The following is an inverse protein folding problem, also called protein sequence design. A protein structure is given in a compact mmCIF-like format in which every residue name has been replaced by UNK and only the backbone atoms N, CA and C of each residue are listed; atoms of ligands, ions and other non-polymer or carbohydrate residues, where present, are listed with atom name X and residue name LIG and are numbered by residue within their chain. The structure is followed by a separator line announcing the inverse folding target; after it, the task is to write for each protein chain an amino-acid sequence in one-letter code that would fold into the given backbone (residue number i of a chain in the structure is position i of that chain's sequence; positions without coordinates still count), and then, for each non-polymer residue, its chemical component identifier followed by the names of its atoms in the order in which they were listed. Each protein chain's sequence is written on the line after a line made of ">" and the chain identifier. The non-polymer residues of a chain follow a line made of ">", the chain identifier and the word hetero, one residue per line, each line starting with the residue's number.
data_IF_321582440089
#
_entry.id   IF_321582440089
#
_cell.length_a   1.000
_cell.length_b   1.000
_cell.length_c   1.000
_cell.angle_alpha   90.00
_cell.angle_beta   90.00
_cell.angle_gamma   90.00
#
_symmetry.space_group_name_H-M   'P 1'
#
loop_
_entity.id
_entity.type
_entity.pdbx_description
1 polymer ?
#
# COMPACT_ATOMS: atom_id res chain seq x y z
N UNK A 1 -25.49 6.26 17.91
CA UNK A 1 -24.48 7.85 18.01
C UNK A 1 -23.16 7.31 17.22
N UNK A 2 -22.79 6.75 16.18
CA UNK A 2 -21.38 6.05 15.62
C UNK A 2 -20.69 7.48 15.92
N UNK A 3 -19.01 7.13 16.46
CA UNK A 3 -18.22 8.00 16.86
C UNK A 3 -18.09 8.69 15.21
N UNK A 4 -18.14 10.32 14.99
CA UNK A 4 -17.58 11.12 13.72
C UNK A 4 -15.62 10.91 13.63
N UNK A 5 -15.60 10.39 14.19
CA UNK A 5 -13.83 9.96 14.24
C UNK A 5 -13.45 8.66 13.92
N UNK A 6 -14.30 7.44 14.33
CA UNK A 6 -13.86 6.40 13.89
C UNK A 6 -13.65 6.24 12.33
N UNK A 7 -12.21 5.32 12.04
CA UNK A 7 -11.90 5.39 10.57
C UNK A 7 -12.82 4.29 10.00
N UNK A 8 -13.83 4.71 9.13
CA UNK A 8 -14.76 4.28 8.62
C UNK A 8 -14.03 3.00 7.25
N UNK A 9 -13.98 2.08 7.15
CA UNK A 9 -13.92 1.32 6.14
C UNK A 9 -13.82 1.54 4.53
N UNK A 10 -12.80 1.80 4.29
CA UNK A 10 -12.37 2.27 2.81
C UNK A 10 -13.43 1.67 1.87
N UNK A 11 -13.31 0.11 1.81
CA UNK A 11 -14.11 -0.44 1.30
C UNK A 11 -15.76 -0.19 0.57
N UNK A 12 -15.78 -0.27 2.26
CA UNK A 12 -17.58 0.66 2.69
C UNK A 12 -17.71 1.71 2.74
N UNK A 13 -16.81 2.31 3.00
CA UNK A 13 -16.95 3.82 1.91
C UNK A 13 -17.29 3.97 0.53
N UNK A 14 -16.58 3.12 -0.23
CA UNK A 14 -16.73 3.01 -1.77
C UNK A 14 -17.72 2.32 -2.23
N UNK A 15 -18.38 1.84 -1.26
CA UNK A 15 -19.46 0.53 -1.91
C UNK A 15 -18.88 -0.84 -2.65
N UNK A 16 -17.15 -0.90 -2.00
CA UNK A 16 -16.82 -2.15 -2.78
C UNK A 16 -16.55 -3.65 -2.06
N UNK A 17 -16.86 -4.73 -2.57
CA UNK A 17 -16.05 -5.69 -2.03
C UNK A 17 -14.78 -6.21 -1.26
N UNK A 18 -14.88 -6.40 -0.32
CA UNK A 18 -13.54 -6.78 0.72
C UNK A 18 -13.08 -7.81 0.03
N UNK A 19 -12.26 -7.26 -1.60
CA UNK A 19 -11.25 -8.50 -2.24
C UNK A 19 -9.94 -7.91 -2.70
N UNK A 20 -8.72 -7.69 -2.74
CA UNK A 20 -7.45 -7.49 -3.40
C UNK A 20 -7.38 -7.30 -4.54
N UNK A 21 -8.26 -7.70 -5.56
CA UNK A 21 -8.67 -7.76 -6.90
C UNK A 21 -9.58 -6.97 -7.73
N UNK A 22 -9.37 -5.49 -7.01
CA UNK A 22 -10.00 -4.21 -7.68
C UNK A 22 -8.93 -3.74 -8.51
N UNK A 23 -9.44 -2.85 -9.67
CA UNK A 23 -8.77 -2.07 -10.40
C UNK A 23 -9.28 -1.32 -10.65
N UNK A 24 -8.35 -0.27 -10.97
CA UNK A 24 -8.14 1.06 -10.74
C UNK A 24 -9.60 2.01 -11.62
N UNK A 25 -10.36 0.98 -12.91
CA UNK A 25 -11.42 1.82 -13.23
C UNK A 25 -12.45 1.15 -12.20
N UNK A 26 -12.82 0.24 -11.42
CA UNK A 26 -14.10 0.03 -10.85
C UNK A 26 -13.91 0.69 -9.84
N UNK A 27 -12.39 1.04 -9.16
CA UNK A 27 -12.43 2.16 -8.03
C UNK A 27 -12.66 3.56 -8.42
N UNK A 28 -12.14 3.74 -9.36
CA UNK A 28 -12.46 5.12 -9.82
C UNK A 28 -14.02 5.41 -10.00
N UNK A 29 -14.72 4.22 -10.59
CA UNK A 29 -16.30 4.43 -10.92
C UNK A 29 -16.79 4.60 -9.33
N UNK A 30 -16.50 3.58 -8.51
CA UNK A 30 -17.31 4.04 -7.26
C UNK A 30 -16.96 5.20 -6.59
N UNK A 31 -15.56 5.62 -6.31
CA UNK A 31 -15.48 7.22 -5.93
C UNK A 31 -16.27 7.75 -6.43
N UNK A 32 -16.36 8.48 -8.00
CA UNK A 32 -17.34 9.30 -8.46
C UNK A 32 -18.68 9.66 -8.53
N UNK A 33 -19.58 8.12 -8.26
CA UNK A 33 -20.95 7.30 -7.71
C UNK A 33 -20.86 8.29 -6.69
N UNK A 34 -19.98 8.11 -5.52
CA UNK A 34 -20.22 8.07 -4.06
C UNK A 34 -20.00 9.83 -3.93
N UNK A 35 -19.01 10.42 -4.57
CA UNK A 35 -19.14 11.71 -4.57
C UNK A 35 -19.71 12.50 -5.16
N UNK A 36 -20.73 12.58 -6.29
CA UNK A 36 -21.74 12.76 -6.71
C UNK A 36 -23.04 12.41 -6.32
N UNK A 37 -22.98 12.09 -5.24
CA UNK A 37 -24.46 11.99 -3.78
C UNK A 37 -23.69 13.39 -3.24
N UNK A 38 -22.49 13.77 -2.87
CA UNK A 38 -21.99 14.68 -2.13
C UNK A 38 -22.16 16.24 -2.17
N UNK A 39 -22.45 16.48 -3.33
CA UNK A 39 -22.25 17.89 -4.26
C UNK A 39 -22.49 18.76 -2.92
N UNK A 40 -21.82 19.72 -2.77
CA UNK A 40 -22.29 20.79 -1.59
C UNK A 40 -23.26 21.71 -2.06
N UNK A 41 -22.92 22.18 -3.61
CA UNK A 41 -23.70 23.02 -3.98
C UNK A 41 -25.60 22.61 -4.45
N UNK A 42 -25.76 21.40 -3.94
CA UNK A 42 -27.35 21.40 -3.66
C UNK A 42 -27.51 21.90 -2.31
N UNK A 43 -26.57 21.88 -1.43
CA UNK A 43 -26.83 22.01 0.19
C UNK A 43 -27.18 23.50 0.78
N UNK A 44 -28.45 23.81 0.70
CA UNK A 44 -28.71 24.80 1.35
C UNK A 44 -28.20 25.74 2.57
N UNK A 45 -28.01 25.15 3.53
CA UNK A 45 -27.88 24.50 4.87
C UNK A 45 -26.30 24.52 5.23
N UNK A 46 -25.91 25.41 5.77
CA UNK A 46 -24.29 25.91 6.10
C UNK A 46 -23.70 24.13 6.91
N UNK A 47 -24.81 23.92 7.87
CA UNK A 47 -24.47 22.92 8.84
C UNK A 47 -24.24 21.70 7.98
N UNK A 48 -25.20 20.99 7.25
CA UNK A 48 -25.15 20.19 6.13
C UNK A 48 -24.33 20.22 4.86
N UNK A 49 -23.86 21.81 4.71
CA UNK A 49 -22.76 21.60 3.89
C UNK A 49 -21.56 21.06 4.14
N UNK A 50 -20.76 21.44 5.60
CA UNK A 50 -19.84 21.24 6.16
C UNK A 50 -19.94 19.55 6.21
N UNK A 51 -20.74 18.99 6.85
CA UNK A 51 -20.92 17.86 6.67
C UNK A 51 -20.82 17.01 5.69
N UNK A 52 -21.28 17.35 4.48
CA UNK A 52 -21.43 16.93 2.95
C UNK A 52 -19.78 17.23 2.65
N UNK A 53 -18.94 17.82 2.75
CA UNK A 53 -18.02 18.17 2.89
C UNK A 53 -16.84 17.59 3.41
N UNK A 54 -16.90 17.28 4.73
CA UNK A 54 -16.63 16.27 5.52
C UNK A 54 -16.74 14.78 5.29
N UNK A 55 -17.59 14.03 4.96
CA UNK A 55 -17.96 13.07 3.81
C UNK A 55 -17.04 12.89 2.32
N UNK A 56 -17.27 14.13 1.34
CA UNK A 56 -16.52 13.76 0.53
C UNK A 56 -15.17 13.51 0.34
N UNK A 57 -14.46 14.60 1.70
CA UNK A 57 -13.39 14.38 1.94
C UNK A 57 -12.82 12.53 2.33
N UNK A 58 -13.73 12.24 3.12
CA UNK A 58 -13.54 10.59 3.68
C UNK A 58 -13.66 9.84 2.33
N UNK A 59 -14.44 9.95 1.13
CA UNK A 59 -14.44 9.08 0.07
C UNK A 59 -13.44 9.14 -0.55
N UNK A 60 -12.13 10.53 -1.24
CA UNK A 60 -11.55 10.69 -1.18
C UNK A 60 -10.40 10.13 -0.84
N UNK A 61 -10.43 9.75 0.52
CA UNK A 61 -9.14 9.34 1.20
C UNK A 61 -9.62 7.79 0.88
N UNK A 62 -10.27 7.36 0.94
CA UNK A 62 -10.84 5.97 0.77
C UNK A 62 -10.28 5.84 -0.76
N UNK A 63 -10.45 6.51 -1.65
CA UNK A 63 -10.25 5.92 -3.08
C UNK A 63 -8.67 5.74 -2.94
N UNK A 64 -7.48 7.28 -2.19
CA UNK A 64 -6.42 7.13 -2.48
C UNK A 64 -5.66 5.91 -1.56
N UNK A 65 -6.51 5.03 -0.76
CA UNK A 65 -6.22 4.05 0.47
C UNK A 65 -5.98 2.71 -0.52
N UNK A 66 -7.54 2.92 -1.44
CA UNK A 66 -7.43 1.82 -2.23
C UNK A 66 -7.20 1.60 -3.78
N UNK A 67 -6.67 2.97 -4.51
CA UNK A 67 -5.79 2.74 -5.51
C UNK A 67 -4.44 2.49 -4.97
N UNK A 68 -3.72 2.61 -4.12
CA UNK A 68 -2.38 2.29 -3.68
C UNK A 68 -2.18 0.57 -3.38
N UNK A 69 -1.92 -0.38 -3.98
CA UNK A 69 -1.78 -1.30 -3.58
C UNK A 69 -1.34 -1.93 -2.80
N UNK A 70 -0.45 -1.30 -1.76
CA UNK A 70 0.36 -1.65 -0.48
C UNK A 70 -0.19 -1.06 0.18
N UNK A 71 -1.20 -0.10 0.60
CA UNK A 71 -2.29 -0.01 1.45
C UNK A 71 -3.22 -0.47 1.54
N UNK A 72 -3.89 -0.81 0.11
CA UNK A 72 -5.13 -1.95 0.24
C UNK A 72 -4.78 -3.15 0.25
N UNK A 73 -3.61 -3.98 0.42
CA UNK A 73 -3.39 -5.11 1.19
C UNK A 73 -3.45 -4.93 2.26
N UNK A 74 -2.94 -4.02 2.52
CA UNK A 74 -3.03 -3.78 4.25
C UNK A 74 -4.40 -3.66 4.69
N UNK A 75 -5.25 -2.40 4.44
CA UNK A 75 -6.46 -2.31 4.80
C UNK A 75 -7.02 -4.34 4.94
N UNK A 76 -7.06 -4.91 3.98
CA UNK A 76 -8.28 -6.24 3.65
C UNK A 76 -7.69 -6.73 4.33
N UNK A 77 -5.92 -6.83 4.92
CA UNK A 77 -5.34 -8.23 5.82
C UNK A 77 -5.92 -7.60 7.36
N UNK A 78 -5.89 -6.27 7.29
CA UNK A 78 -6.67 -6.15 8.81
C UNK A 78 -7.90 -6.19 8.93
N UNK A 79 -8.61 -6.26 8.10
CA UNK A 79 -10.39 -6.70 7.46
C UNK A 79 -10.54 -7.86 8.05
N UNK A 80 -9.56 -9.01 7.31
CA UNK A 80 -9.58 -10.44 7.41
C UNK A 80 -9.28 -10.75 8.49
N UNK A 81 -8.55 -10.08 9.72
CA UNK A 81 -7.81 -9.81 11.10
C UNK A 81 -6.67 -10.24 11.42
N UNK A 82 -5.52 -9.78 10.45
CA UNK A 82 -4.49 -9.77 10.32
C UNK A 82 -4.25 -8.76 11.40
N UNK A 83 -2.54 -9.32 12.04
CA UNK A 83 -2.45 -8.13 12.62
C UNK A 83 -2.52 -6.74 11.94
N UNK A 84 -2.25 -5.48 12.95
CA UNK A 84 -1.63 -4.07 12.59
C UNK A 84 0.24 -4.18 12.16
N UNK A 85 0.08 -2.94 11.15
CA UNK A 85 1.27 -2.37 11.14
C UNK A 85 1.99 -2.39 12.68
N UNK A 86 1.54 -2.11 13.11
CA UNK A 86 2.15 -1.36 14.67
C UNK A 86 2.41 -3.01 15.75
N UNK A 87 1.78 -4.05 15.69
CA UNK A 87 1.62 -5.09 16.32
C UNK A 87 2.62 -6.12 15.76
N UNK A 88 3.32 -6.02 14.31
CA UNK A 88 3.96 -7.48 14.26
C UNK A 88 4.35 -6.47 13.18
N UNK A 89 6.01 -6.49 13.13
CA UNK A 89 6.96 -6.11 12.36
C UNK A 89 8.24 -7.47 11.86
N UNK A 90 7.74 -8.44 12.07
CA UNK A 90 7.90 -9.84 11.51
C UNK A 90 8.30 -9.75 10.16
N UNK A 91 9.71 -10.12 9.54
CA UNK A 91 9.86 -10.04 8.53
C UNK A 91 9.93 -11.87 7.95
N UNK A 92 10.01 -11.83 6.80
CA UNK A 92 10.10 -13.01 6.19
C UNK A 92 12.04 -14.28 6.30
N UNK A 93 12.04 -15.38 6.58
CA UNK A 93 12.94 -16.28 7.35
C UNK A 93 14.05 -15.37 6.11
N UNK A 94 15.36 -15.27 6.04
CA UNK A 94 16.34 -15.57 5.00
C UNK A 94 16.49 -13.64 4.26
N UNK A 95 15.22 -13.14 4.73
CA UNK A 95 15.47 -11.65 4.26
C UNK A 95 16.44 -10.95 4.34
N UNK A 96 16.75 -10.52 5.52
CA UNK A 96 17.65 -9.54 6.15
C UNK A 96 19.14 -9.95 5.55
N UNK A 97 19.36 -11.72 4.97
CA UNK A 97 20.55 -11.83 4.55
C UNK A 97 20.29 -11.73 3.00
N UNK A 98 19.79 -11.76 2.47
CA UNK A 98 19.17 -11.62 1.14
C UNK A 98 19.04 -9.81 0.80
N UNK A 99 18.52 -8.89 1.42
CA UNK A 99 18.64 -7.39 1.44
C UNK A 99 20.65 -7.14 1.58
N UNK A 100 21.01 -7.58 2.62
CA UNK A 100 22.46 -7.57 2.87
C UNK A 100 23.25 -7.70 1.75
N UNK A 101 23.04 -8.77 0.79
CA UNK A 101 23.41 -9.05 -0.18
C UNK A 101 22.93 -7.77 -1.53
N UNK A 102 21.67 -7.70 -2.03
CA UNK A 102 21.54 -6.91 -2.58
C UNK A 102 21.89 -5.42 -2.86
N UNK A 103 22.16 -4.72 -0.92
CA UNK A 103 22.71 -3.81 -0.79
C UNK A 103 24.35 -3.42 -1.56
N UNK A 104 25.07 -4.41 -1.09
CA UNK A 104 26.40 -4.00 -1.51
C UNK A 104 26.85 -4.33 -2.90
N UNK A 105 25.37 -5.60 -3.76
CA UNK A 105 25.34 -5.04 -5.35
C UNK A 105 25.08 -4.14 -5.54
N UNK A 106 24.11 -2.67 -4.94
CA UNK A 106 23.42 -1.48 -5.59
C UNK A 106 25.09 -0.82 -5.39
N UNK A 107 25.86 -0.53 -4.11
CA UNK A 107 26.81 -0.22 -3.58
C UNK A 107 28.23 0.14 -4.60
N UNK A 108 28.05 -1.69 -5.00
CA UNK A 108 28.94 -1.67 -6.46
C UNK A 108 28.28 -0.92 -7.49
N UNK A 109 27.34 -1.35 -7.79
CA UNK A 109 26.99 -0.74 -9.30
C UNK A 109 26.63 0.83 -9.39
N UNK A 110 26.76 1.74 -8.30
CA UNK A 110 27.03 2.90 -8.09
C UNK A 110 27.82 3.34 -8.05
N UNK A 111 29.37 2.66 -7.83
CA UNK A 111 30.22 3.11 -7.56
C UNK A 111 30.78 2.97 -9.57
N UNK A 112 30.77 2.01 -9.84
CA UNK A 112 31.34 2.03 -11.83
C UNK A 112 30.36 2.87 -13.17
N UNK A 113 28.95 2.80 -12.49
CA UNK A 113 28.23 3.73 -13.85
C UNK A 113 27.01 3.75 -13.19
N UNK A 114 26.75 5.27 -12.91
CA UNK A 114 25.17 5.85 -12.09
C UNK A 114 23.92 5.65 -13.10
N UNK A 115 24.33 6.06 -14.22
CA UNK A 115 23.27 5.84 -15.51
C UNK A 115 22.89 4.00 -15.53
N UNK A 116 23.83 3.16 -15.40
CA UNK A 116 23.31 2.16 -15.79
C UNK A 116 22.71 1.41 -14.06
N UNK A 117 23.70 1.61 -13.19
CA UNK A 117 22.97 1.49 -11.58
C UNK A 117 21.58 1.72 -11.71
N UNK A 118 21.18 2.63 -11.46
CA UNK A 118 19.88 3.24 -11.60
C UNK A 118 18.85 2.55 -12.72
N UNK A 119 19.39 2.25 -13.53
CA UNK A 119 18.34 0.95 -14.75
C UNK A 119 17.96 -0.31 -14.49
N UNK A 120 19.35 -0.85 -13.73
CA UNK A 120 19.46 -1.96 -13.20
C UNK A 120 18.29 -1.93 -11.86
N UNK A 121 18.43 -0.94 -10.89
CA UNK A 121 18.01 -0.56 -9.55
C UNK A 121 16.38 -0.76 -9.50
N UNK A 122 16.00 0.20 -10.47
CA UNK A 122 14.61 0.59 -10.88
C UNK A 122 13.83 -0.72 -11.39
N UNK A 123 14.52 -1.50 -12.54
CA UNK A 123 14.19 -3.15 -13.05
C UNK A 123 13.83 -3.69 -12.00
N UNK A 124 15.14 -4.13 -10.86
CA UNK A 124 14.90 -4.95 -9.25
C UNK A 124 13.94 -4.76 -8.81
N UNK A 125 13.73 -3.24 -8.79
CA UNK A 125 12.49 -2.35 -7.85
C UNK A 125 11.01 -3.14 -8.15
N UNK A 126 11.20 -2.93 -9.32
CA UNK A 126 9.38 -3.20 -9.96
C UNK A 126 9.76 -4.63 -10.38
N UNK A 127 10.56 -5.45 -9.83
CA UNK A 127 10.69 -7.23 -10.34
C UNK A 127 9.93 -7.30 -8.67
N UNK A 128 10.73 -7.09 -7.70
CA UNK A 128 10.12 -7.34 -6.24
C UNK A 128 8.91 -6.74 -5.89
N UNK A 129 8.50 -5.53 -6.27
CA UNK A 129 6.96 -4.66 -6.45
C UNK A 129 6.10 -6.23 -6.96
N UNK A 130 6.20 -5.95 -7.73
CA UNK A 130 5.69 -7.64 -8.94
C UNK A 130 5.03 -8.70 -7.97
N UNK A 131 6.27 -9.15 -7.35
CA UNK A 131 6.71 -10.46 -6.66
C UNK A 131 5.73 -10.00 -5.14
N UNK A 132 5.65 -9.12 -4.54
CA UNK A 132 4.55 -8.72 -3.71
C UNK A 132 3.61 -8.69 -3.63
N UNK A 133 2.96 -7.85 -4.84
CA UNK A 133 2.01 -7.97 -4.91
C UNK A 133 1.20 -9.57 -5.26
N UNK A 134 2.01 -10.45 -6.47
CA UNK A 134 1.37 -11.76 -6.88
C UNK A 134 1.41 -12.67 -5.33
N UNK A 135 2.57 -12.14 -4.48
CA UNK A 135 2.44 -13.43 -2.92
C UNK A 135 0.86 -12.75 -2.49
N UNK A 136 0.88 -11.32 -1.78
CA UNK A 136 -0.01 -10.91 -1.85
C UNK A 136 -1.47 -11.10 -2.26
N UNK A 137 -1.43 -10.97 -3.01
CA UNK A 137 -3.01 -11.44 -4.22
C UNK A 137 -3.01 -12.95 -3.74
N UNK A 138 -2.07 -13.73 -3.98
CA UNK A 138 -2.44 -15.27 -3.68
C UNK A 138 -2.63 -15.68 -1.48
N UNK A 139 -2.03 -14.78 -0.88
CA UNK A 139 -2.32 -15.42 0.58
C UNK A 139 -3.60 -14.56 1.12
N UNK A 140 -4.22 -13.19 0.54
CA UNK A 140 -5.10 -13.07 0.93
C UNK A 140 -6.90 -13.43 0.32
N UNK A 141 -6.53 -14.22 -1.13
CA UNK A 141 -7.51 -14.43 -1.81
C UNK A 141 -7.64 -15.75 -0.63
N UNK A 142 -6.55 -16.64 -0.28
CA UNK A 142 -6.65 -17.88 0.03
C UNK A 142 -7.30 -17.38 1.35
N UNK A 143 -7.20 -16.65 2.37
CA UNK A 143 -7.40 -16.52 3.72
C UNK A 143 -8.26 -16.34 3.57
N UNK A 144 -9.48 -15.62 2.52
CA UNK A 144 -10.28 -15.47 2.44
C UNK A 144 -11.82 -16.27 2.37
N UNK A 145 -10.83 -17.36 1.92
CA UNK A 145 -11.78 -19.06 1.30
C UNK A 145 -11.62 -19.68 2.97
N UNK A 146 -10.78 -19.48 3.79
CA UNK A 146 -10.81 -20.38 5.23
C UNK A 146 -10.37 -19.90 5.98
N UNK A 147 -10.86 -20.49 7.61
CA UNK A 147 -10.70 -20.53 8.49
C UNK A 147 -10.10 -20.82 9.46
N UNK A 148 -10.04 -20.79 10.71
CA UNK A 148 -9.23 -21.29 12.12
C UNK A 148 -7.79 -20.94 11.98
N UNK A 149 -6.64 -21.67 12.28
CA UNK A 149 -4.96 -21.62 12.60
C UNK A 149 -4.82 -21.54 10.90
N UNK A 150 -5.36 -22.60 9.93
CA UNK A 150 -4.78 -21.70 8.54
C UNK A 150 -5.09 -20.20 8.07
N UNK A 151 -6.28 -19.72 8.70
CA UNK A 151 -6.49 -18.13 8.38
C UNK A 151 -5.18 -17.41 8.89
N UNK A 152 -5.34 -17.83 10.22
CA UNK A 152 -4.27 -17.18 11.08
C UNK A 152 -2.90 -17.50 10.28
N UNK A 153 -2.34 -17.98 9.80
CA UNK A 153 -0.78 -18.69 9.32
C UNK A 153 -1.00 -17.51 8.03
N UNK A 154 -1.80 -17.60 7.41
CA UNK A 154 -1.75 -16.84 6.33
C UNK A 154 -1.98 -15.44 6.47
N UNK A 155 -2.70 -14.77 7.33
CA UNK A 155 -2.42 -13.57 7.51
C UNK A 155 -1.64 -13.11 8.16
N UNK A 156 -0.75 -13.92 8.80
CA UNK A 156 0.86 -13.72 9.56
C UNK A 156 2.06 -13.84 8.08
N UNK A 157 1.41 -14.40 7.56
CA UNK A 157 2.60 -14.55 5.94
C UNK A 157 2.38 -13.38 5.69
N UNK A 158 1.01 -13.09 5.11
CA UNK A 158 0.46 -11.45 4.78
C UNK A 158 1.15 -10.46 5.08
N UNK A 159 1.66 -10.46 6.21
CA UNK A 159 1.64 -9.46 6.99
C UNK A 159 3.52 -9.37 7.08
N UNK A 160 3.94 -10.32 7.25
CA UNK A 160 5.36 -10.50 6.81
C UNK A 160 6.08 -9.98 5.26
N UNK A 161 5.05 -10.31 4.57
CA UNK A 161 5.24 -10.08 2.86
C UNK A 161 4.95 -8.01 2.78
N UNK A 162 3.97 -7.97 3.87
CA UNK A 162 3.92 -6.21 4.00
C UNK A 162 4.98 -5.32 4.49
N UNK A 163 5.62 -6.11 5.36
CA UNK A 163 6.96 -5.57 6.44
C UNK A 163 8.00 -5.87 5.31
N UNK A 164 8.48 -6.76 4.25
CA UNK A 164 9.60 -6.81 3.46
C UNK A 164 9.13 -5.75 2.21
N UNK A 165 8.49 -5.74 1.79
CA UNK A 165 7.82 -5.01 0.76
C UNK A 165 8.43 -3.56 1.45
N UNK A 166 7.38 -2.88 2.32
CA UNK A 166 8.12 -1.59 3.02
C UNK A 166 9.24 -1.29 3.68
N UNK A 167 10.11 -2.41 3.78
CA UNK A 167 11.29 -2.49 3.95
C UNK A 167 12.10 -2.25 2.48
N UNK A 168 12.09 -2.10 1.36
CA UNK A 168 12.35 -2.54 -0.16
C UNK A 168 12.39 -1.23 -0.56
N UNK A 169 10.73 -0.35 0.02
CA UNK A 169 10.50 0.91 -0.48
C UNK A 169 11.34 1.92 0.40
N UNK A 170 11.49 1.95 1.36
CA UNK A 170 12.36 2.54 2.15
C UNK A 170 13.51 2.53 1.74
N UNK A 171 14.25 1.69 1.68
CA UNK A 171 15.18 1.62 0.89
C UNK A 171 16.16 2.13 -0.32
N UNK A 172 14.53 1.91 -1.28
CA UNK A 172 14.84 2.76 -2.67
C UNK A 172 14.86 4.30 -2.55
N UNK A 173 14.04 4.59 -1.80
CA UNK A 173 13.57 5.97 -1.12
C UNK A 173 15.56 6.69 -0.85
N UNK A 174 15.86 5.69 0.25
CA UNK A 174 17.21 6.44 0.67
C UNK A 174 18.42 6.51 -0.06
N UNK A 175 18.41 5.07 -1.52
CA UNK A 175 19.43 5.40 -2.57
C UNK A 175 19.20 6.44 -3.00
N UNK A 176 17.99 7.03 -3.34
CA UNK A 176 17.25 7.76 -4.12
C UNK A 176 17.61 9.35 -3.78
N UNK A 177 17.60 9.47 -2.36
CA UNK A 177 18.11 10.79 -1.77
C UNK A 177 19.53 10.78 -1.39
N UNK A 178 20.27 9.65 -1.32
CA UNK A 178 21.75 9.41 -0.96
C UNK A 178 22.20 10.07 -2.71
N UNK A 179 21.66 9.41 -3.93
CA UNK A 179 22.29 10.28 -5.19
C UNK A 179 22.14 11.66 -5.71
N UNK A 180 20.80 12.10 -5.11
CA UNK A 180 20.61 13.35 -5.08
C UNK A 180 21.60 14.81 -4.11
N UNK A 181 22.01 14.02 -3.23
CA UNK A 181 22.68 14.70 -2.08
C UNK A 181 24.62 14.93 -2.73
N UNK A 182 24.92 14.35 -3.77
CA UNK A 182 26.02 13.67 -4.11
C UNK A 182 26.62 14.95 -4.91
N UNK A 183 27.28 15.67 -4.56
CA UNK A 183 27.99 17.16 -5.21
C UNK A 183 28.41 16.07 -6.96
N UNK A 184 27.65 16.77 -8.18
CA UNK A 184 28.29 16.71 -9.20
C UNK A 184 29.74 17.31 -9.52
N UNK A 185 30.70 16.64 -9.35
CA UNK A 185 31.80 16.84 -9.63
C UNK A 185 32.37 17.50 -11.16
N UNK A 186 31.51 18.37 -11.50
CA UNK A 186 31.74 19.01 -13.06
C UNK A 186 33.28 19.19 -13.06
N UNK A 187 34.51 18.67 -14.12
CA UNK A 187 35.36 18.44 -14.34
C UNK A 187 35.83 19.94 -15.16
#
# INVERSE_FOLDING_TARGET
>A
MTDPLEPLDPFTLLGLPHKFDLSRAEIQAAHLRHLARLHPDRIADPIERIEASMAAARVNQARAILENDEHRANELLVRLGGAEREEDRTLPDGFLAEMMETRERIETLMQSDGGQARTEIEGWAAAERRGYLERLRRVLQEAAGVEGDRRTALLAEGRQQLNAWRYIERLLEQLGDAERSSPRETP
#
